data_IF_613131481477
#
_entry.id   IF_613131481477
#
_cell.length_a   1.000
_cell.length_b   1.000
_cell.length_c   1.000
_cell.angle_alpha   90.00
_cell.angle_beta   90.00
_cell.angle_gamma   90.00
#
_symmetry.space_group_name_H-M   'P 1'
#
loop_
_entity.id
_entity.type
_entity.pdbx_description
1 polymer ?
#
# COMPACT_ATOMS: atom_id res chain seq x y z
N UNK A 1 -4.69 16.35 -14.35
CA UNK A 1 -6.40 15.49 -14.59
C UNK A 1 -7.33 15.70 -12.63
N UNK A 2 -6.51 15.98 -11.62
CA UNK A 2 -6.90 15.75 -10.01
C UNK A 2 -7.89 17.21 -10.23
N UNK A 3 -7.55 18.36 -10.84
CA UNK A 3 -8.67 19.33 -11.15
C UNK A 3 -9.94 19.22 -11.90
N UNK A 4 -9.99 18.51 -12.46
CA UNK A 4 -10.82 18.33 -13.54
C UNK A 4 -12.07 17.57 -13.14
N UNK A 5 -11.65 16.34 -12.21
CA UNK A 5 -12.80 15.41 -11.53
C UNK A 5 -12.64 15.58 -10.00
N UNK A 6 -12.51 16.38 -9.57
CA UNK A 6 -12.86 17.08 -7.98
C UNK A 6 -13.83 16.40 -7.65
N UNK A 7 -14.98 16.80 -8.38
CA UNK A 7 -16.42 16.96 -8.34
C UNK A 7 -17.38 15.01 -8.03
N UNK A 8 -16.01 14.37 -8.83
CA UNK A 8 -16.28 13.02 -8.57
C UNK A 8 -15.83 12.05 -8.13
N UNK A 9 -15.21 12.37 -6.73
CA UNK A 9 -14.28 11.78 -6.46
C UNK A 9 -15.18 10.62 -5.30
N UNK A 10 -16.28 10.62 -5.51
CA UNK A 10 -17.54 9.60 -4.79
C UNK A 10 -17.64 8.80 -5.20
N UNK A 11 -16.94 8.07 -6.84
CA UNK A 11 -16.86 7.02 -7.40
C UNK A 11 -15.36 6.69 -8.59
N UNK A 12 -14.72 8.28 -8.53
CA UNK A 12 -14.06 8.21 -9.13
C UNK A 12 -12.42 8.29 -8.57
N UNK A 13 -11.53 7.87 -9.31
CA UNK A 13 -10.39 7.92 -8.79
C UNK A 13 -9.15 8.36 -9.88
N UNK A 14 -8.52 9.32 -9.62
CA UNK A 14 -7.65 9.46 -11.01
C UNK A 14 -6.18 9.42 -10.03
N UNK A 15 -5.51 9.39 -10.65
CA UNK A 15 -4.41 8.41 -10.42
C UNK A 15 -2.75 9.39 -11.80
N UNK A 16 -2.75 10.69 -11.99
CA UNK A 16 -2.18 10.68 -13.04
C UNK A 16 -2.99 10.78 -14.49
N UNK A 17 -2.51 9.75 -15.24
CA UNK A 17 -3.38 8.96 -16.37
C UNK A 17 -3.94 8.32 -16.29
N UNK A 18 -4.09 7.13 -15.17
CA UNK A 18 -5.30 6.24 -14.46
C UNK A 18 -6.40 6.63 -13.82
N UNK A 19 -7.18 6.28 -14.46
CA UNK A 19 -9.12 6.57 -13.86
C UNK A 19 -9.41 5.25 -13.64
N UNK A 20 -10.28 5.30 -12.08
CA UNK A 20 -11.19 3.82 -11.66
C UNK A 20 -12.36 4.12 -11.49
N UNK A 21 -13.04 3.43 -12.40
CA UNK A 21 -14.63 3.74 -11.70
C UNK A 21 -15.26 3.19 -11.26
N UNK A 22 -15.87 3.20 -9.92
CA UNK A 22 -16.48 2.35 -9.23
C UNK A 22 -17.91 2.57 -8.89
N UNK A 23 -18.70 1.53 -8.47
CA UNK A 23 -20.15 1.64 -8.46
C UNK A 23 -20.92 0.59 -7.91
N UNK A 24 -21.84 0.57 -6.63
CA UNK A 24 -22.61 -0.20 -6.19
C UNK A 24 -23.02 -1.33 -7.20
N UNK A 25 -23.49 -1.03 -8.20
CA UNK A 25 -24.39 -2.16 -8.98
C UNK A 25 -24.46 -1.47 -10.51
N UNK A 26 -24.88 -2.23 -11.52
CA UNK A 26 -24.43 -1.86 -12.84
C UNK A 26 -25.72 -0.88 -13.30
N UNK A 27 -26.73 -0.46 -12.68
CA UNK A 27 -27.50 0.94 -13.25
C UNK A 27 -26.60 2.40 -12.74
N UNK A 28 -26.04 2.13 -11.01
CA UNK A 28 -25.65 3.25 -11.22
C UNK A 28 -23.78 3.67 -12.23
N UNK A 29 -23.38 2.79 -12.11
CA UNK A 29 -22.14 2.26 -13.05
C UNK A 29 -22.69 2.89 -14.48
N UNK A 30 -23.90 2.46 -15.02
CA UNK A 30 -24.22 3.55 -16.44
C UNK A 30 -23.82 4.65 -16.31
N UNK A 31 -24.68 5.24 -15.19
CA UNK A 31 -24.83 6.65 -14.83
C UNK A 31 -23.32 7.45 -14.19
N UNK A 32 -22.62 7.06 -14.01
CA UNK A 32 -21.14 7.18 -13.51
C UNK A 32 -20.23 7.60 -14.79
N UNK A 33 -20.70 6.46 -15.61
CA UNK A 33 -19.88 6.30 -17.10
C UNK A 33 -20.36 7.23 -17.46
N UNK A 34 -21.64 7.20 -18.24
CA UNK A 34 -22.05 8.69 -19.04
C UNK A 34 -21.84 10.10 -18.23
N UNK A 35 -21.76 10.61 -16.86
CA UNK A 35 -21.28 11.99 -16.45
C UNK A 35 -19.62 11.21 -16.64
N UNK A 36 -19.11 10.49 -16.10
CA UNK A 36 -17.76 10.60 -16.93
C UNK A 36 -17.12 10.75 -18.33
N UNK A 37 -17.95 10.75 -19.05
CA UNK A 37 -17.80 10.63 -20.68
C UNK A 37 -18.53 11.87 -21.01
N UNK A 38 -19.18 12.52 -20.36
CA UNK A 38 -19.68 14.34 -20.51
C UNK A 38 -18.04 14.92 -20.05
N UNK A 39 -18.00 14.55 -19.24
CA UNK A 39 -16.65 15.34 -18.10
C UNK A 39 -15.22 15.80 -19.44
N UNK A 40 -14.85 14.05 -19.65
CA UNK A 40 -14.07 13.99 -20.97
C UNK A 40 -14.20 14.48 -21.68
N UNK A 41 -15.26 14.57 -22.65
CA UNK A 41 -16.01 15.35 -23.64
C UNK A 41 -15.64 17.16 -23.88
N UNK A 42 -16.14 17.05 -22.67
CA UNK A 42 -15.64 18.80 -22.49
C UNK A 42 -14.99 19.20 -22.45
N UNK A 43 -14.00 18.49 -22.03
CA UNK A 43 -12.10 18.86 -21.18
C UNK A 43 -11.52 18.29 -22.66
N UNK A 44 -11.95 18.06 -23.93
CA UNK A 44 -10.93 17.19 -24.84
C UNK A 44 -10.37 16.26 -24.77
N UNK A 45 -10.58 15.53 -23.46
CA UNK A 45 -10.03 14.02 -23.48
C UNK A 45 -10.49 13.26 -24.57
N UNK A 46 -8.87 12.39 -24.66
CA UNK A 46 -9.05 11.35 -25.42
C UNK A 46 -8.70 9.66 -24.63
N UNK A 47 -10.05 8.58 -24.58
CA UNK A 47 -9.76 7.98 -24.07
C UNK A 47 -8.95 7.02 -24.79
N UNK A 48 -8.34 5.75 -24.50
CA UNK A 48 -7.74 4.96 -25.39
C UNK A 48 -8.49 3.29 -25.27
N UNK A 49 -9.46 2.69 -25.95
CA UNK A 49 -10.38 1.85 -26.05
C UNK A 49 -9.49 0.75 -25.96
N UNK A 50 -8.02 0.53 -26.19
CA UNK A 50 -7.18 -0.76 -26.21
C UNK A 50 -6.84 -0.71 -25.33
N UNK A 51 -7.01 0.20 -24.02
CA UNK A 51 -6.64 0.19 -22.63
C UNK A 51 -7.74 0.28 -21.58
N UNK A 52 -8.86 0.50 -21.67
CA UNK A 52 -10.11 0.68 -21.14
C UNK A 52 -10.41 -0.88 -20.68
N UNK A 53 -10.93 -0.86 -19.77
CA UNK A 53 -11.50 -1.82 -19.10
C UNK A 53 -12.91 -1.47 -18.04
N UNK A 54 -14.01 -2.20 -18.72
CA UNK A 54 -15.50 -1.48 -18.24
C UNK A 54 -16.27 -2.61 -17.75
N UNK A 55 -16.96 -2.58 -17.08
CA UNK A 55 -17.78 -3.47 -16.53
C UNK A 55 -17.81 -4.70 -15.63
N UNK A 56 -16.48 -4.44 -15.15
CA UNK A 56 -15.72 -6.13 -14.49
C UNK A 56 -15.55 -6.03 -13.47
N UNK A 57 -16.06 -7.25 -12.68
CA UNK A 57 -15.73 -7.71 -11.55
C UNK A 57 -14.36 -7.20 -10.67
N UNK A 58 -13.28 -7.64 -11.32
CA UNK A 58 -11.73 -7.61 -10.70
C UNK A 58 -11.21 -6.09 -12.24
N UNK A 59 -10.58 -5.60 -11.27
CA UNK A 59 -9.67 -4.54 -12.06
C UNK A 59 -8.54 -4.45 -11.87
N UNK A 60 -6.71 -4.42 -12.73
CA UNK A 60 -5.90 -3.77 -12.26
C UNK A 60 -5.27 -2.54 -12.31
N UNK A 61 -4.96 -2.03 -11.09
CA UNK A 61 -4.65 -0.46 -11.24
C UNK A 61 -3.32 -0.53 -10.28
N UNK A 62 -2.42 0.57 -10.98
CA UNK A 62 -1.15 0.84 -9.99
C UNK A 62 -0.17 -0.53 -9.69
N UNK A 63 -0.55 -1.85 -10.46
CA UNK A 63 0.54 -3.05 -9.57
C UNK A 63 -0.57 -3.48 -8.31
N UNK A 64 -1.66 -3.09 -8.43
CA UNK A 64 -2.72 -4.06 -7.32
C UNK A 64 -3.73 -4.38 -7.95
N UNK A 65 -4.44 -5.67 -7.64
CA UNK A 65 -5.46 -6.46 -8.31
C UNK A 65 -6.50 -6.24 -7.29
N UNK A 66 -7.89 -5.65 -7.40
CA UNK A 66 -8.85 -4.95 -6.84
C UNK A 66 -10.32 -5.87 -7.79
N UNK A 67 -10.77 -6.46 -6.52
CA UNK A 67 -11.70 -6.90 -6.47
C UNK A 67 -13.09 -7.01 -5.48
N UNK A 68 -14.04 -7.60 -5.43
CA UNK A 68 -15.20 -7.25 -4.37
C UNK A 68 -14.81 -8.08 -2.80
N UNK A 69 -13.71 -8.85 -2.96
CA UNK A 69 -13.46 -9.66 -1.44
C UNK A 69 -12.22 -9.09 -1.32
N UNK A 70 -11.52 -7.86 -1.84
CA UNK A 70 -10.06 -6.76 -1.31
C UNK A 70 -9.42 -6.68 -2.48
N UNK A 71 -8.09 -6.21 -1.79
CA UNK A 71 -6.84 -5.76 -2.71
C UNK A 71 -5.68 -6.44 -2.43
N UNK A 72 -5.44 -7.64 -3.89
CA UNK A 72 -4.10 -7.97 -3.80
C UNK A 72 -2.73 -7.48 -4.85
N UNK A 73 -2.01 -7.77 -4.72
CA UNK A 73 -0.31 -7.36 -5.83
C UNK A 73 -0.59 -8.23 -6.86
N UNK A 74 -0.49 -7.87 -8.01
CA UNK A 74 -0.22 -8.18 -9.49
C UNK A 74 1.17 -9.46 -9.19
N UNK A 75 0.79 -10.22 -9.80
CA UNK A 75 2.17 -11.21 -9.64
C UNK A 75 3.37 -10.77 -10.33
N UNK A 76 3.48 -9.94 -11.36
CA UNK A 76 4.32 -9.99 -12.22
C UNK A 76 5.31 -8.68 -10.63
N UNK A 77 4.88 -7.85 -9.65
CA UNK A 77 5.54 -7.36 -8.62
C UNK A 77 5.67 -8.11 -8.06
N UNK A 78 5.22 -9.45 -7.37
CA UNK A 78 5.58 -10.28 -6.40
C UNK A 78 7.08 -10.84 -7.29
N UNK A 79 6.76 -11.38 -8.72
CA UNK A 79 7.87 -11.65 -9.46
C UNK A 79 9.48 -11.36 -9.48
N UNK A 80 9.31 -9.60 -9.50
CA UNK A 80 10.27 -8.77 -9.63
C UNK A 80 11.05 -8.92 -7.87
N UNK A 81 10.46 -9.02 -6.74
CA UNK A 81 11.26 -9.10 -5.87
C UNK A 81 12.03 -10.51 -5.63
N UNK A 82 10.91 -11.95 -6.48
CA UNK A 82 11.54 -12.99 -6.45
C UNK A 82 12.72 -13.42 -7.49
N UNK A 83 12.75 -12.56 -8.41
CA UNK A 83 13.99 -12.06 -9.19
C UNK A 83 15.00 -11.80 -8.88
N UNK A 84 15.39 -11.31 -7.64
CA UNK A 84 16.46 -10.14 -7.06
C UNK A 84 17.10 -11.61 -6.82
N UNK A 85 18.20 -11.40 -7.01
CA UNK A 85 19.51 -12.07 -6.45
C UNK A 85 19.74 -12.04 -5.10
N UNK A 86 19.49 -13.36 -3.92
CA UNK A 86 20.07 -13.29 -2.57
C UNK A 86 21.22 -12.58 -1.66
N UNK A 87 21.94 -12.44 -2.75
CA UNK A 87 23.38 -11.31 -2.16
C UNK A 87 23.39 -9.97 -3.55
N UNK A 88 22.98 -8.74 -2.65
CA UNK A 88 23.12 -7.84 -3.21
C UNK A 88 24.36 -7.41 -3.62
N UNK A 89 24.42 -6.81 -4.74
CA UNK A 89 25.85 -6.43 -4.41
C UNK A 89 26.47 -5.11 -4.44
N UNK A 90 26.01 -4.32 -4.34
CA UNK A 90 26.10 -2.62 -4.18
C UNK A 90 25.28 -2.13 -3.35
N UNK A 91 25.38 -0.72 -2.67
CA UNK A 91 24.37 0.02 -2.16
C UNK A 91 22.91 0.33 -3.01
N UNK A 92 23.13 0.59 -4.58
CA UNK A 92 22.39 0.61 -5.33
C UNK A 92 21.30 -0.45 -5.76
N UNK A 93 21.65 -2.03 -5.97
CA UNK A 93 20.57 -3.06 -5.78
C UNK A 93 20.26 -2.71 -4.58
N UNK A 94 20.53 -2.78 -3.38
CA UNK A 94 19.80 -2.87 -1.98
C UNK A 94 18.78 -1.79 -1.89
N UNK A 95 19.14 -0.43 -2.62
CA UNK A 95 17.99 0.60 -2.60
C UNK A 95 16.94 0.14 -3.79
N UNK A 96 17.43 -0.57 -4.86
CA UNK A 96 16.33 -0.80 -5.63
C UNK A 96 15.41 -2.16 -5.03
N UNK A 97 15.97 -3.25 -4.45
CA UNK A 97 15.10 -4.13 -3.57
C UNK A 97 14.50 -3.53 -2.49
N UNK A 98 14.75 -2.26 -2.18
CA UNK A 98 14.05 -2.16 -0.77
C UNK A 98 12.80 -1.01 -1.47
N UNK A 99 13.21 -0.55 -2.14
CA UNK A 99 12.09 0.04 -2.88
C UNK A 99 11.01 -0.26 -3.39
N UNK A 100 10.99 -1.69 -3.99
CA UNK A 100 9.83 -2.31 -4.38
C UNK A 100 9.46 -3.13 -3.35
N UNK A 101 10.17 -3.88 -1.91
CA UNK A 101 9.59 -4.02 -0.86
C UNK A 101 8.99 -3.16 0.06
N UNK A 102 9.22 -1.84 -0.18
CA UNK A 102 8.56 -0.24 0.33
C UNK A 102 7.55 -0.69 -0.33
N UNK A 103 7.22 -0.71 -1.20
CA UNK A 103 6.06 -0.53 -2.52
C UNK A 103 4.79 -1.45 -1.95
N UNK A 104 5.40 -2.79 -0.96
CA UNK A 104 4.94 -3.67 -0.62
C UNK A 104 4.23 -3.26 0.39
N UNK A 105 4.47 -2.93 1.62
CA UNK A 105 4.82 -2.63 2.76
C UNK A 105 3.48 -2.69 3.80
N UNK A 106 2.11 -2.21 2.75
CA UNK A 106 0.70 -2.50 3.42
C UNK A 106 0.52 -3.69 3.50
N UNK A 107 1.25 -4.70 2.68
CA UNK A 107 0.45 -5.97 3.21
C UNK A 107 1.66 -7.01 4.19
N UNK A 108 3.19 -6.58 4.59
CA UNK A 108 4.19 -6.96 5.09
C UNK A 108 3.62 -6.45 6.43
N UNK A 109 3.00 -7.75 7.42
CA UNK A 109 3.32 -7.23 8.57
C UNK A 109 5.16 -7.32 9.77
N UNK A 110 5.26 -6.31 10.46
CA UNK A 110 6.45 -6.09 11.03
C UNK A 110 7.54 -5.97 9.91
N UNK A 111 6.98 -5.33 8.78
CA UNK A 111 8.09 -5.17 8.04
C UNK A 111 9.89 -4.23 8.19
N UNK A 112 9.77 -3.81 9.46
CA UNK A 112 10.71 -2.89 9.95
C UNK A 112 11.39 -4.18 10.97
N UNK A 113 11.16 -4.93 11.15
CA UNK A 113 12.34 -5.97 11.81
C UNK A 113 13.38 -6.33 10.44
N UNK A 114 12.86 -6.66 9.58
CA UNK A 114 13.64 -6.83 8.02
C UNK A 114 14.72 -5.64 7.85
N UNK A 115 14.18 -4.92 7.52
CA UNK A 115 14.77 -3.53 7.42
C UNK A 115 15.98 -3.14 8.17
N UNK A 116 15.74 -3.16 9.58
CA UNK A 116 16.79 -2.97 10.23
C UNK A 116 18.16 -3.44 10.07
N UNK A 117 18.28 -4.11 10.01
CA UNK A 117 19.62 -4.98 9.24
C UNK A 117 20.20 -4.47 8.15
N UNK A 118 19.59 -3.37 6.93
CA UNK A 118 20.04 -3.21 6.00
C UNK A 118 20.46 -1.29 6.64
N UNK A 119 19.91 -0.68 7.25
CA UNK A 119 20.09 0.42 7.33
C UNK A 119 21.73 0.51 7.50
N UNK A 120 22.75 -0.17 8.73
CA UNK A 120 23.83 0.49 8.30
C UNK A 120 24.52 0.65 6.88
N UNK A 121 24.21 -0.45 5.97
CA UNK A 121 24.38 -0.53 4.47
C UNK A 121 24.00 0.66 3.66
N UNK A 122 22.43 1.36 4.15
CA UNK A 122 21.98 2.57 3.85
C UNK A 122 22.89 3.67 3.73
N UNK A 123 23.00 3.62 5.18
CA UNK A 123 24.10 5.00 5.51
C UNK A 123 25.61 4.77 5.25
N UNK A 124 26.37 3.73 4.68
CA UNK A 124 27.59 4.14 3.92
C UNK A 124 27.48 5.21 3.13
N UNK A 125 28.73 5.96 3.14
CA UNK A 125 29.10 6.81 2.03
C UNK A 125 30.15 5.77 0.83
N UNK A 126 30.03 6.74 0.18
CA UNK A 126 31.11 6.23 -0.83
C UNK A 126 32.47 5.63 -0.31
N UNK A 127 32.88 6.19 0.68
CA UNK A 127 34.31 5.79 1.25
C UNK A 127 34.23 4.54 1.78
N UNK A 128 33.16 4.24 2.39
CA UNK A 128 32.62 3.51 3.40
C UNK A 128 32.75 1.94 2.49
N UNK A 129 33.59 0.41 2.75
CA UNK A 129 33.42 -0.59 2.22
C UNK A 129 32.30 -1.21 1.92
N UNK A 130 31.42 -1.73 0.85
CA UNK A 130 30.29 -2.51 1.11
C UNK A 130 30.55 -3.85 2.12
N UNK A 131 30.26 -3.67 3.19
CA UNK A 131 29.78 -4.70 4.14
C UNK A 131 28.77 -6.11 4.33
N UNK A 132 28.68 -6.99 2.79
CA UNK A 132 27.71 -7.87 2.93
C UNK A 132 27.88 -8.63 4.07
N UNK A 133 27.15 -9.38 4.86
CA UNK A 133 27.12 -10.24 5.60
C UNK A 133 26.30 -11.15 5.40
N UNK A 134 26.36 -12.58 5.94
CA UNK A 134 24.88 -13.45 5.76
C UNK A 134 23.83 -13.22 6.91
N UNK A 135 23.35 -12.39 7.71
CA UNK A 135 22.76 -11.67 8.09
C UNK A 135 21.68 -10.70 7.05
N UNK A 136 22.66 -10.11 6.12
CA UNK A 136 21.77 -9.66 5.25
C UNK A 136 21.34 -10.65 3.83
N UNK A 137 21.95 -11.31 3.67
CA UNK A 137 21.34 -12.31 2.51
C UNK A 137 20.16 -13.37 3.45
N UNK A 138 20.32 -13.58 4.48
CA UNK A 138 19.03 -14.72 5.33
C UNK A 138 17.63 -13.26 5.44
N UNK A 139 18.19 -12.20 5.27
CA UNK A 139 16.64 -10.77 5.35
C UNK A 139 16.50 -11.12 4.13
N UNK A 140 17.01 -11.09 2.80
CA UNK A 140 16.70 -11.03 1.69
C UNK A 140 15.71 -11.87 1.48
N UNK A 141 16.55 -13.52 2.04
CA UNK A 141 15.04 -14.34 1.71
C UNK A 141 14.25 -14.49 2.42
N UNK A 142 13.95 -14.36 3.44
CA UNK A 142 12.81 -14.13 4.15
C UNK A 142 11.57 -12.90 3.95
N UNK A 143 12.28 -11.57 3.54
CA UNK A 143 11.81 -11.23 2.80
C UNK A 143 11.08 -11.58 1.30
N UNK A 144 11.78 -12.30 0.38
CA UNK A 144 11.31 -12.89 -0.29
C UNK A 144 10.11 -14.31 0.09
N UNK A 145 10.22 -14.82 0.68
CA UNK A 145 9.33 -15.94 1.73
C UNK A 145 8.07 -15.15 1.86
N UNK A 146 8.05 -14.30 2.61
CA UNK A 146 6.82 -13.26 3.19
C UNK A 146 6.53 -12.57 2.10
N UNK A 147 6.83 -12.48 1.05
CA UNK A 147 6.31 -11.44 -0.45
C UNK A 147 5.54 -12.65 -1.14
N UNK A 148 5.95 -14.26 -0.93
CA UNK A 148 5.05 -15.24 -2.07
C UNK A 148 4.03 -15.15 -1.19
N UNK A 149 3.98 -15.21 -0.24
CA UNK A 149 2.52 -15.62 1.17
C UNK A 149 1.74 -14.31 1.67
N UNK A 150 1.40 -13.33 0.60
CA UNK A 150 1.10 -11.98 0.76
C UNK A 150 -0.25 -11.74 1.06
N UNK A 151 -1.14 -11.79 2.00
CA UNK A 151 -2.47 -11.92 2.65
C UNK A 151 -2.97 -10.91 1.55
N UNK A 152 -4.25 -11.53 1.02
CA UNK A 152 -5.41 -10.51 0.70
C UNK A 152 -5.44 -9.23 1.84
N UNK A 153 -5.83 -8.06 1.18
CA UNK A 153 -6.34 -7.05 2.45
C UNK A 153 -7.71 -6.72 1.80
N UNK A 154 -8.46 -6.68 3.60
CA UNK A 154 -9.96 -6.24 2.68
C UNK A 154 -9.67 -4.86 2.58
N UNK A 155 -11.19 -4.43 2.14
CA UNK A 155 -11.40 -3.26 1.86
C UNK A 155 -12.87 -2.98 2.60
N UNK A 156 -13.23 -2.16 3.36
CA UNK A 156 -13.56 -1.70 4.46
C UNK A 156 -15.14 -0.91 3.72
N UNK A 157 -16.18 -0.99 4.19
CA UNK A 157 -17.03 -0.66 3.75
C UNK A 157 -17.72 0.39 5.02
N UNK A 158 -18.70 1.36 4.75
CA UNK A 158 -19.16 2.12 6.00
C UNK A 158 -19.54 1.60 7.26
N UNK A 159 -20.37 0.68 6.99
CA UNK A 159 -20.97 -0.50 7.90
C UNK A 159 -20.12 -1.39 8.65
N UNK A 160 -18.60 -1.54 8.14
CA UNK A 160 -18.31 -2.04 8.98
C UNK A 160 -17.36 -1.91 10.19
N UNK A 161 -17.17 -2.91 11.22
CA UNK A 161 -16.65 -2.73 12.39
C UNK A 161 -14.99 -2.52 12.21
N UNK A 162 -14.55 -1.83 12.30
CA UNK A 162 -12.86 -1.42 12.73
C UNK A 162 -12.16 -1.72 13.64
N UNK A 163 -11.18 -2.14 13.42
CA UNK A 163 -10.56 -2.08 14.69
C UNK A 163 -8.89 -1.69 14.40
N UNK A 164 -8.24 -1.27 15.00
CA UNK A 164 -7.04 -0.90 15.33
C UNK A 164 -6.01 -1.34 16.11
N UNK A 165 -5.30 -2.42 15.82
CA UNK A 165 -4.37 -3.16 16.77
C UNK A 165 -3.05 -2.24 16.60
N UNK A 166 -2.18 -1.79 17.66
CA UNK A 166 -0.93 -1.23 18.01
C UNK A 166 -0.13 -2.08 18.63
N UNK A 167 0.56 -1.72 18.79
CA UNK A 167 1.81 -1.93 19.00
C UNK A 167 3.35 -1.47 18.78
N UNK A 168 4.15 -0.89 20.27
CA UNK A 168 4.96 0.66 20.34
C UNK A 168 5.98 0.29 21.62
N UNK A 169 7.12 0.42 21.02
CA UNK A 169 8.44 0.86 22.36
C UNK A 169 8.67 2.16 21.77
N UNK A 170 9.97 2.66 22.08
CA UNK A 170 10.69 3.94 22.59
C UNK A 170 11.10 4.07 20.50
N UNK A 171 11.34 3.56 19.81
CA UNK A 171 12.11 3.24 18.79
C UNK A 171 10.99 3.07 17.41
N UNK A 172 10.28 2.01 18.00
CA UNK A 172 9.45 1.35 16.54
C UNK A 172 8.15 1.92 17.06
N UNK A 173 6.93 1.56 16.44
CA UNK A 173 5.85 1.13 16.38
C UNK A 173 5.32 0.64 15.26
N UNK A 174 3.99 -0.17 15.01
CA UNK A 174 3.53 -1.29 14.63
C UNK A 174 1.70 -0.73 14.51
N UNK A 175 0.83 -0.83 13.30
CA UNK A 175 -0.16 -0.78 13.51
C UNK A 175 -1.21 -1.60 12.12
N UNK A 176 -2.07 -2.52 12.96
CA UNK A 176 -3.00 -3.11 11.87
C UNK A 176 -4.23 -2.68 11.58
N UNK A 177 -4.80 -2.19 10.33
CA UNK A 177 -6.38 -2.15 10.69
C UNK A 177 -6.48 -3.45 10.16
N UNK A 178 -7.80 -4.15 11.13
CA UNK A 178 -8.19 -4.79 10.83
C UNK A 178 -10.33 -4.85 10.68
N UNK A 179 -10.62 -5.63 9.48
CA UNK A 179 -11.76 -5.35 9.48
C UNK A 179 -12.79 -6.23 10.45
N UNK A 180 -13.67 -6.44 11.57
CA UNK A 180 -14.31 -7.50 12.15
C UNK A 180 -15.22 -8.46 11.04
N UNK A 181 -15.27 -9.19 11.10
CA UNK A 181 -16.36 -10.10 10.36
C UNK A 181 -17.09 -11.15 11.39
N UNK A 182 -17.85 -11.48 10.78
CA UNK A 182 -18.53 -12.56 11.50
C UNK A 182 -17.80 -13.70 11.76
N UNK A 183 -16.99 -14.17 10.83
CA UNK A 183 -16.32 -15.49 11.00
C UNK A 183 -14.89 -15.06 11.52
N UNK A 184 -13.85 -14.00 11.70
CA UNK A 184 -13.01 -13.64 12.31
C UNK A 184 -12.56 -11.81 12.01
N UNK A 185 -11.12 -11.91 12.07
CA UNK A 185 -10.74 -10.74 11.47
C UNK A 185 -9.52 -10.44 10.35
N UNK A 186 -9.88 -9.91 9.49
CA UNK A 186 -9.06 -9.30 7.77
C UNK A 186 -8.73 -8.21 8.12
N UNK A 187 -7.06 -8.39 7.38
CA UNK A 187 -6.46 -7.62 8.07
C UNK A 187 -6.53 -6.36 6.19
N UNK A 188 -6.98 -5.07 6.68
CA UNK A 188 -7.10 -4.26 5.86
C UNK A 188 -5.59 -3.46 5.45
N UNK A 189 -4.88 -3.27 6.22
CA UNK A 189 -3.58 -2.49 6.28
C UNK A 189 -2.50 -2.67 7.30
N UNK A 190 -1.21 -3.02 7.01
CA UNK A 190 -0.26 -3.24 7.92
C UNK A 190 0.84 -1.54 7.79
N UNK A 191 0.52 -1.10 8.67
CA UNK A 191 1.67 0.00 8.81
C UNK A 191 2.74 0.13 9.94
N UNK A 192 3.51 0.87 9.81
CA UNK A 192 5.07 1.07 11.19
C UNK A 192 6.04 1.71 10.24
N UNK A 193 6.64 2.37 11.26
CA UNK A 193 7.32 3.59 11.60
C UNK A 193 8.34 3.47 12.66
N UNK A 194 9.41 4.02 12.34
CA UNK A 194 10.53 4.17 13.74
C UNK A 194 10.82 5.59 13.80
N UNK A 195 10.51 6.35 14.73
CA UNK A 195 11.07 7.70 15.97
C UNK A 195 12.71 7.84 15.29
N UNK A 196 13.11 9.31 14.55
CA UNK A 196 14.07 9.68 14.53
C UNK A 196 14.76 9.78 15.44
N UNK A 197 14.09 10.33 17.08
CA UNK A 197 14.89 11.14 17.85
C UNK A 197 15.18 10.43 18.71
N UNK A 198 15.10 8.72 19.18
CA UNK A 198 15.94 8.05 19.96
C UNK A 198 14.83 8.19 21.62
N UNK A 199 13.82 9.14 21.59
CA UNK A 199 12.71 9.57 22.53
C UNK A 199 11.55 9.46 21.69
N UNK A 200 10.42 8.71 22.07
CA UNK A 200 8.95 9.79 21.98
C UNK A 200 8.58 10.12 23.31
N UNK A 201 8.89 11.69 23.22
CA UNK A 201 8.04 12.47 24.16
C UNK A 201 7.15 12.52 24.24
N UNK A 202 6.21 10.97 24.73
CA UNK A 202 4.86 10.85 25.03
C UNK A 202 4.49 10.07 25.98
N UNK A 203 4.38 10.52 26.98
CA UNK A 203 4.72 9.90 28.69
C UNK A 203 3.69 9.00 29.01
N UNK A 204 2.74 8.39 28.10
CA UNK A 204 1.56 7.07 27.93
C UNK A 204 1.41 6.66 27.31
N UNK A 205 1.54 5.19 27.03
CA UNK A 205 1.18 4.52 25.72
C UNK A 205 0.27 4.85 24.86
N UNK A 206 -0.90 5.20 25.48
CA UNK A 206 -2.66 5.77 24.97
C UNK A 206 -1.82 6.75 24.13
N UNK A 207 -1.02 7.77 24.47
CA UNK A 207 -1.07 9.07 23.83
C UNK A 207 -0.10 8.95 22.41
N UNK A 208 1.08 7.62 22.66
CA UNK A 208 1.83 7.43 21.68
C UNK A 208 0.78 6.47 20.36
N UNK A 209 -0.02 6.14 20.79
CA UNK A 209 -1.51 5.17 20.11
C UNK A 209 -2.19 6.15 19.21
N UNK A 210 -2.51 7.08 19.73
CA UNK A 210 -3.38 8.31 19.31
C UNK A 210 -2.61 9.43 17.80
N UNK A 211 -1.50 9.74 18.27
CA UNK A 211 -0.56 10.62 17.40
C UNK A 211 -0.07 9.32 16.10
N UNK A 212 -0.06 8.60 16.76
CA UNK A 212 0.40 7.14 15.34
C UNK A 212 -1.18 6.46 14.49
N UNK A 213 -2.42 6.70 15.21
CA UNK A 213 -3.44 6.63 14.64
C UNK A 213 -3.36 7.57 13.37
N UNK A 214 -3.21 9.21 14.20
CA UNK A 214 -3.15 10.43 13.07
C UNK A 214 -2.26 10.23 11.98
N UNK A 215 -1.34 9.32 11.76
CA UNK A 215 -0.08 8.93 10.85
C UNK A 215 -0.62 7.65 10.07
N UNK A 216 -1.82 7.16 10.43
CA UNK A 216 -2.33 5.46 9.71
C UNK A 216 -3.19 6.50 9.13
N UNK A 217 -4.44 7.27 9.68
CA UNK A 217 -5.16 8.34 8.87
C UNK A 217 -4.38 8.96 7.60
N UNK A 218 -2.91 9.92 7.58
CA UNK A 218 -2.33 10.77 7.08
C UNK A 218 -1.75 10.00 5.54
N UNK A 219 -1.75 8.32 5.14
CA UNK A 219 -1.25 7.76 4.66
C UNK A 219 -2.49 7.98 3.68
N UNK A 220 -2.34 8.78 3.03
CA UNK A 220 -4.30 8.75 2.48
C UNK A 220 -4.18 7.63 1.76
N UNK A 221 -3.97 6.60 0.87
CA UNK A 221 -4.20 5.86 -0.03
C UNK A 221 -5.66 5.15 0.12
N UNK A 222 -5.85 4.93 1.32
CA UNK A 222 -7.06 4.09 1.99
C UNK A 222 -8.51 4.76 1.63
N UNK A 223 -7.90 6.10 2.38
CA UNK A 223 -9.14 7.32 2.20
C UNK A 223 -9.65 7.57 0.39
N UNK A 224 -9.02 7.05 -0.25
CA UNK A 224 -9.33 7.47 -1.45
C UNK A 224 -10.00 6.11 -2.04
N UNK A 225 -9.79 5.13 -1.86
CA UNK A 225 -10.02 3.64 -2.43
C UNK A 225 -11.71 3.88 -1.52
N UNK A 226 -11.63 4.02 -0.40
CA UNK A 226 -13.05 3.58 0.58
C UNK A 226 -14.44 4.42 -0.09
N UNK A 227 -13.55 5.94 -0.55
CA UNK A 227 -14.64 6.29 -1.74
C UNK A 227 -15.30 5.83 -2.76
N UNK A 228 -14.76 4.69 -3.12
CA UNK A 228 -14.81 4.20 -4.51
C UNK A 228 -15.19 3.60 -4.79
N UNK A 229 -15.44 2.05 -3.75
CA UNK A 229 -16.46 0.88 -3.43
C UNK A 229 -17.22 1.18 -2.56
#
# INVERSE_FOLDING_TARGET
MNNLFKDYFEFMFVYIDDILIASKNMKEHIKHLEIFSDACYKEGLVLSEKKATIAVNKIELLGILIDETGIELQEHIVEKIRNFPDILKDKKYLQSFLGVVNFLGIFIKDLAKYRKDFRPLLKETESAKWKWEEIHTQRVRELKQVCNNLPKLAIPQDEDELVVYTDANDYRWATVLMKMTTIGEEPCRYTEGCSPNNKLKCGTSTRKSSLRFGRLLRNGYFYLLKNLL
#
